data_IF_202209977959
#
_entry.id   IF_202209977959
#
_cell.length_a   1.000
_cell.length_b   1.000
_cell.length_c   1.000
_cell.angle_alpha   90.00
_cell.angle_beta   90.00
_cell.angle_gamma   90.00
#
_symmetry.space_group_name_H-M   'P 1'
#
loop_
_entity.id
_entity.type
_entity.pdbx_description
1 polymer ?
#
# COMPACT_ATOMS: atom_id res chain seq x y z
N UNK A 1 -74.93 49.17 28.60
CA UNK A 1 -74.54 48.18 28.80
C UNK A 1 -72.82 47.78 27.55
N UNK A 2 -71.41 48.33 28.60
CA UNK A 2 -70.80 47.75 27.67
C UNK A 2 -70.38 46.06 27.60
N UNK A 3 -70.35 46.05 26.44
CA UNK A 3 -69.87 44.62 26.04
C UNK A 3 -68.59 44.21 26.20
N UNK A 4 -67.84 43.73 26.50
CA UNK A 4 -66.34 43.63 26.55
C UNK A 4 -65.92 42.79 25.70
N UNK A 5 -65.15 42.22 25.17
CA UNK A 5 -64.81 41.42 23.81
C UNK A 5 -63.03 40.80 24.22
N UNK A 6 -63.02 39.59 24.76
CA UNK A 6 -62.11 38.62 25.08
C UNK A 6 -61.54 38.15 23.92
N UNK A 7 -59.89 38.43 23.30
CA UNK A 7 -59.79 38.01 22.31
C UNK A 7 -58.82 36.99 23.23
N UNK A 8 -58.64 35.76 23.02
CA UNK A 8 -57.62 34.75 23.19
C UNK A 8 -57.28 34.28 22.44
N UNK A 9 -55.67 35.11 22.73
CA UNK A 9 -54.29 34.90 21.65
C UNK A 9 -54.05 33.21 22.29
N UNK A 10 -54.14 32.21 21.41
CA UNK A 10 -53.03 30.91 21.21
C UNK A 10 -51.44 31.02 20.96
N UNK A 11 -50.75 31.16 21.95
CA UNK A 11 -49.48 31.30 21.47
C UNK A 11 -49.13 29.39 21.87
N UNK A 12 -48.89 29.67 20.44
CA UNK A 12 -47.86 27.91 19.98
C UNK A 12 -46.92 28.18 20.25
N UNK A 13 -46.10 27.71 21.04
CA UNK A 13 -44.38 27.79 21.54
C UNK A 13 -44.01 26.35 20.77
N UNK A 14 -44.00 26.92 18.95
CA UNK A 14 -42.97 26.03 18.65
C UNK A 14 -41.44 25.47 19.30
N UNK A 15 -41.10 24.15 19.60
CA UNK A 15 -40.15 23.72 19.95
C UNK A 15 -39.24 23.03 18.95
N UNK A 16 -38.62 24.46 18.56
CA UNK A 16 -37.57 24.07 17.64
C UNK A 16 -36.13 23.60 18.07
N UNK A 17 -36.82 21.91 17.60
CA UNK A 17 -35.34 21.01 18.09
C UNK A 17 -34.13 21.49 17.92
N UNK A 18 -33.17 21.55 18.89
CA UNK A 18 -32.14 22.07 18.64
C UNK A 18 -31.09 21.07 17.29
N UNK A 19 -30.57 21.49 17.03
CA UNK A 19 -29.68 20.84 15.53
C UNK A 19 -28.81 19.88 15.81
N UNK A 20 -29.02 18.69 15.71
CA UNK A 20 -28.44 17.66 15.88
C UNK A 20 -26.50 17.85 15.71
N UNK A 21 -25.57 18.44 16.34
CA UNK A 21 -24.52 18.16 15.85
C UNK A 21 -24.24 17.33 15.54
N UNK A 22 -23.73 17.49 13.95
CA UNK A 22 -22.71 16.17 12.73
C UNK A 22 -21.80 15.73 13.83
N UNK A 23 -21.88 14.74 14.42
CA UNK A 23 -20.42 14.23 14.87
C UNK A 23 -19.42 14.17 13.63
N UNK A 24 -18.55 14.96 13.86
CA UNK A 24 -17.14 14.89 12.93
C UNK A 24 -16.41 13.30 12.72
N UNK A 25 -16.46 12.38 11.95
CA UNK A 25 -15.70 11.12 11.71
C UNK A 25 -14.99 11.71 12.13
N UNK A 26 -14.14 10.54 12.78
CA UNK A 26 -13.22 10.46 13.76
C UNK A 26 -11.81 10.25 12.04
N UNK A 27 -11.11 11.62 12.89
CA UNK A 27 -9.56 11.39 12.37
C UNK A 27 -8.86 10.73 12.75
N UNK A 28 -7.81 10.25 11.66
CA UNK A 28 -6.73 8.91 12.00
C UNK A 28 -5.53 9.62 13.05
N UNK A 29 -4.46 8.91 13.75
CA UNK A 29 -3.42 9.86 13.83
C UNK A 29 -2.45 8.73 13.29
N UNK A 30 -0.96 9.17 13.70
CA UNK A 30 -0.19 8.12 13.43
C UNK A 30 0.31 7.02 13.63
N UNK A 31 0.17 5.62 13.46
CA UNK A 31 0.18 4.76 13.31
C UNK A 31 -1.02 4.24 13.18
N UNK A 32 -2.32 4.98 12.66
CA UNK A 32 -3.74 4.49 13.57
C UNK A 32 -4.32 4.84 11.17
N UNK A 33 -5.44 3.67 11.46
CA UNK A 33 -6.01 3.82 9.88
C UNK A 33 -7.50 3.92 10.35
N UNK A 34 -8.09 4.69 9.77
CA UNK A 34 -9.69 4.40 9.41
C UNK A 34 -10.35 3.99 8.42
N UNK A 35 -10.64 2.73 8.78
CA UNK A 35 -10.68 1.66 7.52
C UNK A 35 -12.23 1.30 8.07
N UNK A 36 -13.19 1.96 6.49
CA UNK A 36 -15.07 2.00 6.51
C UNK A 36 -15.36 2.45 7.98
N UNK A 37 -14.48 3.41 8.62
CA UNK A 37 -14.94 4.11 9.68
C UNK A 37 -14.82 3.70 11.12
N UNK A 38 -14.12 2.10 10.94
CA UNK A 38 -13.22 2.09 12.05
C UNK A 38 -12.17 2.49 12.01
N UNK A 39 -11.59 2.81 13.50
CA UNK A 39 -10.49 3.03 13.31
C UNK A 39 -9.86 1.97 14.33
N UNK A 40 -8.47 1.68 13.20
CA UNK A 40 -7.88 0.65 14.00
C UNK A 40 -6.28 1.13 14.16
N UNK A 41 -5.68 0.67 15.00
CA UNK A 41 -4.02 0.36 15.53
C UNK A 41 -4.00 -0.97 14.24
N UNK A 42 -2.98 0.46 13.34
CA UNK A 42 -1.93 -0.46 12.04
C UNK A 42 -0.58 -0.75 12.33
N UNK A 43 -0.59 -1.93 12.05
CA UNK A 43 1.02 -2.46 12.48
C UNK A 43 1.80 -3.10 11.43
N UNK A 44 2.84 -1.45 10.81
CA UNK A 44 2.72 -1.73 9.52
C UNK A 44 4.15 -3.11 9.12
N UNK A 45 3.99 -3.17 7.96
CA UNK A 45 5.01 -4.33 7.92
C UNK A 45 5.99 -4.02 6.87
N UNK A 46 5.57 -2.48 6.06
CA UNK A 46 6.24 -1.81 4.71
C UNK A 46 5.34 -1.09 4.70
N UNK A 47 5.69 -0.44 3.63
CA UNK A 47 5.25 0.77 3.03
C UNK A 47 3.39 0.30 2.07
N UNK A 48 3.11 -0.17 2.23
CA UNK A 48 2.18 -1.06 1.31
C UNK A 48 1.04 -1.94 2.16
N UNK A 49 1.72 -2.83 3.06
CA UNK A 49 1.18 -3.68 3.95
C UNK A 49 0.90 -3.30 5.05
N UNK A 50 0.06 -3.49 5.56
CA UNK A 50 0.00 -3.70 7.82
C UNK A 50 -0.91 -4.35 8.19
N UNK A 51 -1.12 -5.17 9.49
CA UNK A 51 -2.02 -5.75 9.72
C UNK A 51 -2.50 -4.94 11.22
N UNK A 52 -3.71 -5.73 11.80
CA UNK A 52 -4.26 -5.31 13.03
C UNK A 52 -5.13 -6.18 13.94
N UNK A 53 -5.10 -6.19 14.56
CA UNK A 53 -6.44 -6.73 15.61
C UNK A 53 -8.05 -6.09 15.50
N UNK A 54 -8.77 -6.78 14.97
CA UNK A 54 -9.95 -6.69 14.54
C UNK A 54 -11.02 -5.93 15.39
N UNK A 55 -11.39 -5.22 15.99
CA UNK A 55 -11.87 -4.88 17.04
C UNK A 55 -13.24 -5.56 17.51
N UNK A 56 -13.93 -6.16 16.51
CA UNK A 56 -15.12 -7.03 17.06
C UNK A 56 -14.75 -8.37 17.49
N UNK A 57 -13.94 -9.04 16.99
CA UNK A 57 -13.34 -9.93 17.37
C UNK A 57 -11.81 -10.57 18.20
N UNK A 58 -11.20 -9.67 17.78
CA UNK A 58 -10.08 -9.96 17.95
C UNK A 58 -8.82 -10.37 16.92
N UNK A 59 -9.52 -10.82 16.52
CA UNK A 59 -8.41 -11.93 14.99
C UNK A 59 -7.49 -10.70 14.41
N UNK A 60 -6.37 -11.54 14.50
CA UNK A 60 -5.49 -10.56 13.62
C UNK A 60 -5.62 -10.81 12.17
N UNK A 61 -5.94 -9.71 11.51
CA UNK A 61 -6.32 -9.32 10.16
C UNK A 61 -5.03 -8.74 9.18
N UNK A 62 -4.84 -8.58 7.92
CA UNK A 62 -3.73 -8.23 7.29
C UNK A 62 -4.33 -7.34 6.18
N UNK A 63 -3.95 -6.50 5.75
CA UNK A 63 -4.34 -5.89 4.56
C UNK A 63 -3.05 -5.65 3.57
N UNK A 64 -3.42 -5.67 2.32
CA UNK A 64 -1.97 -4.81 1.45
C UNK A 64 -3.23 -4.03 0.67
N UNK A 65 -2.42 -2.76 0.16
CA UNK A 65 -2.78 -1.70 -0.57
C UNK A 65 -3.10 -1.41 -1.89
N UNK A 66 -4.04 -0.84 -2.27
CA UNK A 66 -4.28 -1.31 -3.58
C UNK A 66 -3.44 -0.05 -4.51
N UNK A 67 -3.29 -0.71 -5.72
CA UNK A 67 -2.62 0.40 -6.48
C UNK A 67 -1.53 1.06 -6.72
N UNK A 68 -0.37 0.56 -5.83
CA UNK A 68 0.90 1.02 -5.79
C UNK A 68 1.44 -0.40 -5.09
N UNK A 69 2.77 -0.29 -5.06
CA UNK A 69 3.64 -1.46 -4.31
C UNK A 69 5.00 -0.40 -3.89
N UNK A 70 5.52 -0.58 -2.89
CA UNK A 70 6.96 -0.02 -2.34
C UNK A 70 7.80 -0.87 -2.53
N UNK A 71 8.92 -0.94 -2.44
CA UNK A 71 10.20 -1.88 -2.52
C UNK A 71 10.04 -3.25 -1.53
N UNK A 72 10.61 -3.75 -1.33
CA UNK A 72 10.61 -4.93 -0.55
C UNK A 72 11.25 -5.04 0.66
N UNK A 73 11.19 -5.18 1.86
CA UNK A 73 12.10 -4.18 3.45
C UNK A 73 12.54 -5.95 3.83
N UNK A 74 12.11 -7.16 3.27
CA UNK A 74 13.16 -8.12 3.98
C UNK A 74 14.79 -8.60 3.63
N UNK A 75 15.04 -7.63 3.03
CA UNK A 75 16.43 -7.56 2.38
C UNK A 75 16.75 -6.39 1.54
N UNK A 76 18.41 -6.11 1.57
CA UNK A 76 18.86 -5.57 0.09
C UNK A 76 18.75 -5.55 -0.86
N UNK A 77 17.19 -6.24 -1.56
CA UNK A 77 17.19 -7.56 -2.66
C UNK A 77 17.40 -6.52 -3.79
N UNK A 78 16.82 -5.47 -3.99
CA UNK A 78 16.66 -4.55 -5.35
C UNK A 78 17.69 -3.69 -5.75
N UNK A 79 17.76 -3.66 -7.25
CA UNK A 79 19.11 -3.14 -7.31
C UNK A 79 18.33 -3.10 -9.52
N UNK A 80 19.34 -1.67 -9.36
CA UNK A 80 19.16 -1.06 -10.86
C UNK A 80 20.06 0.40 -11.16
N UNK A 81 20.35 1.00 -12.00
CA UNK A 81 21.08 2.07 -12.33
C UNK A 81 22.25 2.18 -11.78
N UNK A 82 22.78 3.37 -10.81
CA UNK A 82 23.96 3.69 -9.53
C UNK A 82 23.44 3.06 -8.26
N UNK A 83 22.09 2.41 -8.23
CA UNK A 83 21.24 1.95 -6.93
C UNK A 83 22.63 1.16 -6.22
N UNK A 84 23.26 1.29 -5.21
CA UNK A 84 23.29 0.40 -4.22
C UNK A 84 22.35 -0.62 -4.34
N UNK A 85 22.01 -2.34 -3.12
CA UNK A 85 20.76 -2.72 -2.99
C UNK A 85 20.48 -2.09 -1.35
N UNK A 86 21.93 -1.87 -0.49
CA UNK A 86 21.65 -1.36 1.00
C UNK A 86 20.96 0.18 0.71
N UNK A 87 21.07 1.31 -0.55
CA UNK A 87 20.40 2.46 -0.54
C UNK A 87 18.93 1.97 -0.69
N UNK A 88 18.68 0.78 -1.95
CA UNK A 88 17.39 1.17 -2.02
C UNK A 88 16.51 0.24 -1.07
N UNK A 89 17.14 -0.59 -0.04
CA UNK A 89 16.57 -1.56 0.98
C UNK A 89 16.32 -0.33 1.87
N UNK A 90 16.98 0.96 2.19
CA UNK A 90 17.17 2.17 3.09
C UNK A 90 16.14 2.60 3.00
N UNK A 91 15.70 3.18 1.61
CA UNK A 91 14.26 3.87 1.33
C UNK A 91 12.88 2.26 1.26
N UNK A 92 13.54 1.53 1.27
CA UNK A 92 12.39 0.49 1.43
C UNK A 92 11.71 0.84 3.05
N UNK A 93 12.94 0.57 3.56
CA UNK A 93 12.38 0.73 5.48
C UNK A 93 12.02 2.26 5.36
N UNK A 94 12.23 3.25 4.86
CA UNK A 94 11.87 4.64 4.80
C UNK A 94 10.30 4.57 4.65
N UNK A 95 10.06 3.98 3.25
CA UNK A 95 8.28 3.68 3.07
C UNK A 95 7.85 3.17 4.37
N UNK A 96 7.56 2.30 4.72
CA UNK A 96 7.07 1.96 5.95
C UNK A 96 7.07 2.76 7.18
N UNK A 97 8.35 3.60 7.69
CA UNK A 97 8.20 4.56 8.64
C UNK A 97 7.18 5.92 8.19
N UNK A 98 7.38 6.43 7.02
CA UNK A 98 5.62 7.01 6.48
C UNK A 98 5.00 6.59 6.66
N UNK A 99 4.76 5.46 6.32
CA UNK A 99 3.04 5.21 6.47
C UNK A 99 2.83 5.37 7.60
N UNK A 100 3.93 4.70 8.60
CA UNK A 100 3.16 4.74 10.02
C UNK A 100 3.35 6.39 10.98
N UNK A 101 4.03 7.20 10.35
CA UNK A 101 3.91 8.50 10.64
C UNK A 101 2.72 9.63 10.77
N UNK A 102 1.91 9.31 10.01
CA UNK A 102 0.42 9.32 9.90
C UNK A 102 -1.01 8.63 10.14
N UNK A 103 -1.45 9.37 9.86
CA UNK A 103 -3.03 8.33 10.10
C UNK A 103 -3.61 8.33 8.54
N UNK A 104 -4.57 7.45 8.31
CA UNK A 104 -4.80 7.60 6.90
C UNK A 104 -6.50 7.24 6.67
N UNK A 105 -6.97 6.98 6.09
CA UNK A 105 -8.54 7.35 5.59
C UNK A 105 -8.41 5.95 4.89
N UNK A 106 -9.28 4.86 4.78
CA UNK A 106 -8.78 3.63 4.08
C UNK A 106 -10.42 2.97 3.96
N UNK A 107 -10.69 2.42 3.32
CA UNK A 107 -11.61 1.49 2.04
C UNK A 107 -11.45 0.06 2.20
N UNK A 108 -11.75 -0.85 2.66
CA UNK A 108 -11.86 -2.89 2.09
C UNK A 108 -12.85 -2.82 0.98
N UNK A 109 -11.76 -2.76 -0.16
CA UNK A 109 -12.24 -3.06 -1.57
C UNK A 109 -12.97 -4.33 -1.84
N UNK A 110 -13.63 -5.46 -0.60
CA UNK A 110 -13.96 -6.69 -0.90
C UNK A 110 -13.48 -7.54 -1.37
N UNK A 111 -12.36 -7.06 -2.27
CA UNK A 111 -11.29 -8.06 -2.80
C UNK A 111 -10.13 -8.60 -2.07
N UNK A 112 -9.67 -9.75 -2.19
CA UNK A 112 -8.69 -10.07 -1.87
C UNK A 112 -6.96 -9.27 -2.37
N UNK A 113 -6.20 -8.99 -1.47
CA UNK A 113 -5.16 -9.02 -1.89
C UNK A 113 -3.55 -9.86 -1.21
N UNK A 114 -4.38 -11.26 -2.07
CA UNK A 114 -3.55 -12.63 -1.99
C UNK A 114 -2.61 -12.96 -0.39
N UNK A 115 -2.77 -14.17 -0.29
CA UNK A 115 -2.02 -14.81 0.58
C UNK A 115 -2.64 -13.75 1.96
N UNK A 116 -3.58 -14.51 2.06
CA UNK A 116 -4.97 -14.23 2.97
C UNK A 116 -5.19 -12.45 3.78
N UNK A 117 -4.43 -11.74 2.68
CA UNK A 117 -4.79 -10.38 3.08
C UNK A 117 -6.05 -9.94 2.29
N UNK A 118 -6.64 -8.83 2.71
CA UNK A 118 -7.71 -7.88 2.45
C UNK A 118 -7.02 -7.08 1.36
N UNK A 119 -7.61 -6.72 0.41
CA UNK A 119 -7.47 -5.52 -0.48
C UNK A 119 -8.27 -4.03 -0.12
N UNK A 120 -6.96 -3.00 0.31
CA UNK A 120 -7.15 -2.25 0.98
C UNK A 120 -6.82 -0.68 0.28
N UNK A 121 -8.24 0.33 0.08
CA UNK A 121 -7.62 1.43 -0.85
C UNK A 121 -7.18 2.84 0.32
N UNK A 122 -6.04 3.04 0.70
CA UNK A 122 -6.19 4.47 0.92
C UNK A 122 -5.68 5.67 0.17
N UNK A 123 -6.39 6.17 0.21
CA UNK A 123 -6.34 6.95 -1.88
C UNK A 123 -4.95 8.00 -1.53
N UNK A 124 -5.23 8.98 0.25
CA UNK A 124 -4.24 9.78 0.19
C UNK A 124 -2.61 9.36 0.41
N UNK A 125 -2.95 8.34 1.06
CA UNK A 125 -1.57 7.32 1.06
C UNK A 125 -1.16 6.95 -0.23
N UNK A 126 -1.68 6.14 -1.18
CA UNK A 126 -0.85 5.90 -2.35
C UNK A 126 -0.58 7.34 -3.08
N UNK A 127 -1.02 7.92 -3.15
CA UNK A 127 -1.16 9.64 -3.92
C UNK A 127 0.18 9.99 -3.10
N UNK A 128 0.41 10.34 -1.98
CA UNK A 128 1.94 10.13 -1.24
C UNK A 128 2.53 9.68 -1.78
N UNK A 129 2.71 8.13 -1.31
CA UNK A 129 3.61 7.73 -1.97
C UNK A 129 4.52 7.24 -2.79
N UNK A 130 3.45 7.91 -4.16
CA UNK A 130 4.06 7.88 -5.73
C UNK A 130 4.71 8.82 -6.08
N UNK A 131 3.93 10.23 -5.13
CA UNK A 131 4.35 11.53 -5.33
C UNK A 131 5.98 11.71 -4.78
N UNK A 132 6.33 11.34 -3.65
CA UNK A 132 7.28 11.38 -2.98
C UNK A 132 8.84 10.25 -3.37
N UNK A 133 8.13 9.31 -4.80
CA UNK A 133 8.66 8.03 -5.11
C UNK A 133 8.91 7.28 -3.89
N UNK A 134 8.80 6.67 -3.49
CA UNK A 134 8.28 5.92 -1.95
C UNK A 134 8.03 4.60 -2.97
N UNK A 135 7.07 4.73 -3.54
CA UNK A 135 6.60 3.82 -4.76
C UNK A 135 5.91 3.76 -5.49
N UNK A 136 5.58 2.72 -6.28
CA UNK A 136 5.45 2.58 -8.14
C UNK A 136 3.86 2.34 -8.13
N UNK A 137 3.31 2.78 -9.02
CA UNK A 137 2.23 2.49 -9.25
C UNK A 137 2.02 0.96 -9.90
N UNK A 138 1.11 -0.17 -9.05
CA UNK A 138 0.85 -1.43 -9.52
C UNK A 138 -0.64 -1.45 -9.56
N UNK A 139 -0.61 -2.22 -10.80
CA UNK A 139 -2.17 -2.72 -11.57
C UNK A 139 -1.27 -4.12 -11.58
N UNK A 140 -3.02 -4.71 -11.40
CA UNK A 140 -2.87 -6.55 -11.89
C UNK A 140 -3.58 -6.75 -12.89
N UNK A 141 -4.55 -5.59 -13.49
CA UNK A 141 -5.57 -5.81 -14.53
C UNK A 141 -5.02 -4.84 -16.01
N UNK A 142 -4.18 -4.85 -16.82
CA UNK A 142 -3.40 -3.99 -17.16
C UNK A 142 -2.84 -2.58 -16.54
N UNK A 143 -2.94 -1.68 -17.39
CA UNK A 143 -2.57 -0.57 -17.02
C UNK A 143 -3.10 0.10 -15.98
N UNK A 144 -2.19 0.79 -15.24
CA UNK A 144 -2.66 1.59 -13.89
C UNK A 144 -3.10 2.78 -14.03
N UNK A 145 -4.53 3.40 -12.98
CA UNK A 145 -5.19 4.76 -13.76
C UNK A 145 -4.11 5.71 -14.14
N UNK A 146 -4.53 6.59 -14.94
CA UNK A 146 -3.51 7.41 -15.83
C UNK A 146 -3.13 8.49 -14.75
N UNK A 147 -4.18 9.27 -13.88
CA UNK A 147 -3.71 10.32 -12.72
C UNK A 147 -2.58 9.83 -11.76
N UNK A 148 -2.64 8.51 -11.19
CA UNK A 148 -1.49 8.12 -10.63
C UNK A 148 -0.16 7.92 -11.44
N UNK A 149 -0.37 7.38 -12.76
CA UNK A 149 0.83 7.50 -13.76
C UNK A 149 1.42 8.87 -14.11
N UNK A 150 0.48 9.67 -14.01
CA UNK A 150 0.83 11.22 -14.30
C UNK A 150 1.43 11.55 -12.97
N UNK A 151 1.92 11.72 -11.64
CA UNK A 151 2.24 11.65 -10.00
C UNK A 151 3.68 10.79 -10.58
N UNK A 152 3.38 9.53 -11.15
CA UNK A 152 4.42 8.52 -11.20
C UNK A 152 5.72 9.11 -11.77
N UNK A 153 4.95 9.79 -13.37
CA UNK A 153 6.31 10.37 -14.17
C UNK A 153 6.93 11.87 -13.29
N UNK A 154 5.66 12.76 -12.60
CA UNK A 154 6.17 13.69 -12.04
C UNK A 154 7.64 13.32 -11.50
N UNK A 155 7.31 12.14 -10.04
CA UNK A 155 8.37 11.57 -9.43
C UNK A 155 9.62 11.33 -10.04
N UNK A 156 9.79 10.38 -10.79
CA UNK A 156 10.50 10.53 -12.05
C UNK A 156 11.42 11.42 -12.63
N UNK A 157 11.08 11.92 -13.32
CA UNK A 157 11.54 13.31 -14.11
C UNK A 157 11.86 13.85 -12.62
N UNK A 158 11.90 14.51 -11.46
CA UNK A 158 12.11 15.25 -10.73
C UNK A 158 13.10 14.19 -9.40
N UNK A 159 13.30 12.93 -9.86
CA UNK A 159 14.33 12.27 -9.42
C UNK A 159 13.91 12.06 -8.20
N UNK A 160 13.00 12.01 -7.62
CA UNK A 160 12.33 11.42 -6.08
C UNK A 160 12.46 9.99 -5.85
N UNK A 161 12.93 9.79 -4.20
CA UNK A 161 13.25 8.75 -4.03
C UNK A 161 13.83 7.68 -4.70
N UNK A 162 13.00 6.32 -4.95
CA UNK A 162 13.29 5.23 -6.02
C UNK A 162 13.77 5.61 -7.19
N UNK A 163 13.80 6.95 -7.85
CA UNK A 163 13.82 7.13 -9.15
C UNK A 163 15.04 7.59 -9.37
N UNK A 164 16.31 8.38 -8.28
CA UNK A 164 16.81 9.33 -8.04
C UNK A 164 17.83 8.80 -8.61
N UNK A 165 18.32 7.86 -9.08
CA UNK A 165 19.34 7.04 -10.08
C UNK A 165 19.17 6.57 -10.84
N UNK A 166 17.58 6.67 -11.80
CA UNK A 166 17.50 5.97 -12.92
C UNK A 166 16.42 5.23 -12.74
N UNK A 167 15.43 5.34 -14.12
CA UNK A 167 14.10 4.64 -14.24
C UNK A 167 14.37 3.37 -14.97
N UNK A 168 14.53 1.84 -14.62
CA UNK A 168 14.21 0.76 -15.45
C UNK A 168 12.86 0.67 -16.03
N UNK A 169 12.84 0.33 -17.50
CA UNK A 169 11.84 0.12 -17.62
C UNK A 169 10.74 -0.88 -17.39
N UNK A 170 11.35 -1.72 -16.13
CA UNK A 170 10.07 -2.98 -15.42
C UNK A 170 11.13 -2.94 -14.53
N UNK A 171 10.19 -2.85 -12.92
CA UNK A 171 10.81 -3.19 -11.77
C UNK A 171 10.38 -4.89 -11.70
N UNK A 172 11.65 -5.32 -11.22
CA UNK A 172 11.24 -6.93 -10.71
C UNK A 172 10.61 -6.61 -9.07
N UNK A 173 9.41 -7.11 -9.25
CA UNK A 173 8.49 -7.15 -7.84
C UNK A 173 8.17 -8.46 -6.93
N UNK A 174 8.33 -9.29 -7.57
CA UNK A 174 8.65 -10.55 -6.70
C UNK A 174 9.48 -11.71 -7.91
N UNK A 175 10.21 -12.80 -7.09
CA UNK A 175 10.74 -13.86 -8.01
C UNK A 175 10.54 -15.28 -7.34
N UNK A 176 10.55 -16.19 -8.28
CA UNK A 176 9.61 -17.14 -7.92
C UNK A 176 10.34 -18.43 -8.70
N UNK A 177 11.34 -19.49 -7.92
CA UNK A 177 12.02 -20.58 -8.49
C UNK A 177 11.26 -21.70 -8.56
N UNK A 178 11.18 -22.52 -9.69
CA UNK A 178 10.79 -23.60 -10.19
C UNK A 178 10.01 -24.72 -8.94
N UNK A 179 11.93 -25.07 -8.18
CA UNK A 179 11.41 -25.66 -6.91
C UNK A 179 10.94 -25.16 -5.64
N UNK A 180 10.05 -23.78 -5.69
CA UNK A 180 8.93 -23.22 -4.62
C UNK A 180 7.89 -24.26 -4.59
N UNK A 181 7.24 -25.15 -6.09
CA UNK A 181 5.94 -25.16 -5.97
C UNK A 181 6.23 -27.18 -6.79
N UNK A 182 5.05 -28.28 -5.96
CA UNK A 182 5.72 -29.73 -6.94
C UNK A 182 5.35 -29.56 -8.36
N UNK A 183 4.66 -28.46 -8.47
CA UNK A 183 4.25 -28.63 -9.74
C UNK A 183 5.85 -28.28 -10.77
N UNK A 184 6.78 -27.65 -10.31
CA UNK A 184 7.95 -27.69 -11.06
C UNK A 184 7.84 -25.95 -12.21
N UNK A 185 6.89 -25.05 -11.88
CA UNK A 185 6.78 -23.78 -12.48
C UNK A 185 7.23 -22.51 -11.31
N UNK A 186 7.92 -22.23 -12.04
CA UNK A 186 8.58 -20.48 -11.32
C UNK A 186 8.23 -19.33 -12.22
N UNK A 187 8.07 -18.79 -11.47
CA UNK A 187 7.49 -17.16 -12.08
C UNK A 187 8.04 -16.35 -11.53
N UNK A 188 7.96 -14.88 -12.37
CA UNK A 188 8.83 -13.84 -11.97
C UNK A 188 7.73 -12.49 -12.37
N UNK A 189 7.70 -11.67 -11.45
CA UNK A 189 6.51 -10.13 -11.24
C UNK A 189 7.72 -9.06 -11.52
N UNK A 190 7.18 -8.50 -13.00
CA UNK A 190 7.72 -7.54 -13.22
C UNK A 190 6.62 -6.22 -13.45
N UNK A 191 6.98 -5.36 -12.87
CA UNK A 191 5.92 -3.87 -13.22
C UNK A 191 6.39 -2.93 -14.17
N UNK A 192 5.61 -2.60 -15.17
CA UNK A 192 6.52 -1.64 -16.08
C UNK A 192 6.42 -0.77 -14.58
N UNK A 193 7.22 0.48 -15.14
CA UNK A 193 7.56 1.89 -14.81
C UNK A 193 6.56 2.79 -15.64
N UNK A 194 6.46 2.81 -16.75
CA UNK A 194 5.52 3.59 -17.46
C UNK A 194 4.20 3.13 -17.14
N UNK A 195 3.41 2.52 -17.14
CA UNK A 195 2.30 1.90 -17.30
C UNK A 195 1.60 1.41 -15.67
N UNK A 196 2.22 0.98 -14.62
CA UNK A 196 2.18 0.58 -13.79
C UNK A 196 1.94 -1.10 -14.11
N UNK A 197 1.54 -1.83 -15.50
CA UNK A 197 1.14 -3.06 -15.66
C UNK A 197 1.90 -3.93 -15.10
N UNK A 198 1.26 -4.81 -14.06
CA UNK A 198 2.31 -6.23 -14.10
C UNK A 198 1.55 -7.25 -14.66
N UNK A 199 3.39 -8.00 -15.53
CA UNK A 199 3.16 -9.17 -15.90
C UNK A 199 3.72 -10.17 -15.21
N UNK A 200 3.86 -11.41 -15.33
CA UNK A 200 4.04 -12.88 -14.70
C UNK A 200 4.72 -13.31 -16.20
N UNK A 201 5.91 -13.59 -15.27
CA UNK A 201 7.13 -14.43 -16.77
C UNK A 201 7.16 -15.81 -16.29
N UNK A 202 6.60 -16.36 -16.74
CA UNK A 202 6.81 -17.92 -16.06
C UNK A 202 7.78 -18.71 -16.55
N UNK A 203 8.35 -19.81 -16.36
CA UNK A 203 9.53 -20.28 -16.12
C UNK A 203 9.69 -21.88 -15.34
N UNK A 204 10.94 -22.36 -16.26
CA UNK A 204 11.14 -23.70 -15.04
C UNK A 204 12.53 -23.35 -14.53
N UNK A 205 13.01 -22.41 -14.40
CA UNK A 205 14.68 -21.74 -14.34
C UNK A 205 13.88 -22.47 -12.37
N UNK A 206 15.24 -23.02 -11.86
CA UNK A 206 15.50 -23.32 -10.75
C UNK A 206 16.95 -21.84 -10.09
N UNK A 207 16.47 -20.93 -9.46
CA UNK A 207 17.34 -20.49 -8.49
C UNK A 207 18.05 -20.40 -7.50
N UNK A 208 19.22 -20.26 -7.37
CA UNK A 208 20.17 -20.35 -5.94
C UNK A 208 19.94 -19.50 -5.30
N UNK A 209 20.14 -20.01 -3.82
CA UNK A 209 20.17 -18.80 -2.72
C UNK A 209 20.89 -17.74 -3.15
N UNK A 210 20.74 -16.31 -2.85
CA UNK A 210 20.93 -15.28 -3.21
C UNK A 210 21.71 -14.97 -4.56
N UNK A 211 20.75 -15.81 -5.51
CA UNK A 211 20.88 -15.51 -6.93
C UNK A 211 20.23 -14.34 -7.33
N UNK A 212 20.92 -13.34 -8.35
CA UNK A 212 20.40 -12.60 -8.67
C UNK A 212 19.42 -12.79 -10.26
N UNK A 213 18.33 -12.25 -10.14
CA UNK A 213 17.03 -12.47 -11.12
C UNK A 213 17.07 -10.92 -11.58
N UNK A 214 17.26 -10.71 -12.79
CA UNK A 214 17.15 -9.26 -14.22
C UNK A 214 16.47 -9.29 -14.82
N UNK A 215 15.25 -8.02 -14.77
CA UNK A 215 14.52 -8.19 -15.95
C UNK A 215 14.45 -6.76 -16.05
N UNK A 216 14.19 -6.13 -17.73
CA UNK A 216 13.88 -4.65 -17.99
C UNK A 216 14.64 -3.60 -16.83
N UNK A 217 16.05 -4.19 -17.18
CA UNK A 217 16.54 -2.77 -16.22
C UNK A 217 16.57 -3.07 -14.37
N UNK A 218 15.87 -3.75 -14.44
CA UNK A 218 16.15 -4.36 -12.31
C UNK A 218 16.12 -5.47 -12.21
N UNK A 219 16.92 -6.06 -11.29
CA UNK A 219 17.56 -7.07 -10.91
C UNK A 219 16.57 -7.10 -9.00
N UNK A 220 16.47 -8.42 -8.75
CA UNK A 220 16.13 -8.77 -7.39
C UNK A 220 16.74 -10.20 -6.82
N UNK A 221 17.07 -10.01 -6.02
CA UNK A 221 17.60 -11.30 -5.25
C UNK A 221 16.86 -12.14 -4.76
N UNK A 222 16.67 -13.44 -5.56
CA UNK A 222 16.13 -14.37 -4.90
C UNK A 222 16.42 -15.63 -3.29
N UNK A 223 15.80 -15.14 -2.56
CA UNK A 223 15.59 -15.84 -1.33
C UNK A 223 14.15 -16.28 -1.25
N UNK A 224 14.58 -17.78 -1.13
CA UNK A 224 13.36 -18.52 -0.76
C UNK A 224 12.44 -17.97 0.48
N UNK A 225 11.17 -18.61 -0.82
CA UNK A 225 9.87 -18.22 0.41
C UNK A 225 10.25 -18.22 1.83
N UNK A 226 10.41 -19.56 2.35
CA UNK A 226 10.59 -19.97 3.47
C UNK A 226 11.97 -19.19 4.61
N UNK A 227 12.75 -18.53 3.90
CA UNK A 227 13.61 -17.19 4.48
C UNK A 227 13.15 -16.08 4.38
N UNK A 228 12.89 -15.75 3.49
CA UNK A 228 12.05 -14.56 3.81
C UNK A 228 11.92 -13.79 4.81
N UNK A 229 10.71 -14.80 5.13
CA UNK A 229 9.98 -14.05 6.47
C UNK A 229 10.00 -15.03 7.69
N UNK A 230 10.58 -14.80 8.29
CA UNK A 230 11.09 -16.12 9.72
C UNK A 230 11.65 -14.85 11.17
N UNK A 231 11.91 -15.64 12.10
CA UNK A 231 12.72 -14.98 12.85
C UNK A 231 14.13 -14.90 12.86
N UNK A 232 15.27 -15.65 11.72
CA UNK A 232 16.21 -15.28 11.29
C UNK A 232 16.02 -14.61 10.22
N UNK A 233 16.19 -13.24 10.06
CA UNK A 233 16.20 -12.98 8.19
C UNK A 233 17.24 -13.07 7.50
N UNK A 234 17.45 -14.24 7.06
CA UNK A 234 19.06 -14.43 6.18
C UNK A 234 18.90 -13.58 5.13
N UNK A 235 20.07 -12.74 5.51
CA UNK A 235 20.39 -11.62 4.85
C UNK A 235 21.69 -11.90 3.34
N UNK A 236 21.28 -12.02 2.39
CA UNK A 236 22.56 -11.89 1.00
C UNK A 236 23.52 -11.00 1.29
N UNK A 237 24.73 -12.04 1.40
CA UNK A 237 26.22 -10.71 1.38
C UNK A 237 25.96 -9.76 1.19
#
# INVERSE_FOLDING_TARGET
>A
MKRLSLSIILVVTACAGAPKAEEKAPQPKAGQVLLDGVLIEAKWSDGDTFSWKDPANGEKRKARLVGFNTLEDYGPVHRWGEWSSKELYDLALEAGKVAAARGWVCEDTGSSGGYGRKAVLCESLREFMITEGYAHVLSMEGPGPTYLLKMQIAAQEAGKGIWKKGVPEGLVTSVHSSDEKPSGKGYNRVVSTRTGASHIENHENRYEHCQEVCHQGSCMVYIPYKLRYGPKKLICP
#
